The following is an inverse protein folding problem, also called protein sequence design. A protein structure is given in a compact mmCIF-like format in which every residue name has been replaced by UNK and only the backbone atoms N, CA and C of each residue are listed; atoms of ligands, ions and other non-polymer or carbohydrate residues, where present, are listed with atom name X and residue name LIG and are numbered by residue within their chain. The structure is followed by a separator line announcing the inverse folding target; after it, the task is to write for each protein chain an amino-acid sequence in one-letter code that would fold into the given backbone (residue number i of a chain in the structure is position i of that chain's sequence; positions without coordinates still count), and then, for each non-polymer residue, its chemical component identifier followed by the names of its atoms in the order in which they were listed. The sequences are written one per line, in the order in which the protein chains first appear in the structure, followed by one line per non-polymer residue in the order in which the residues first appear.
data_IF_350651842143
#
_entry.id   IF_350651842143
#
_cell.length_a   1.000
_cell.length_b   1.000
_cell.length_c   1.000
_cell.angle_alpha   90.00
_cell.angle_beta   90.00
_cell.angle_gamma   90.00
#
_symmetry.space_group_name_H-M   'P 1'
#
loop_
_entity.id
_entity.type
_entity.pdbx_description
1 polymer ?
#
# COMPACT_ATOMS: atom_id res chain seq x y z
N UNK A 1 1.85 -59.63 23.02
CA UNK A 1 0.74 -59.07 23.19
C UNK A 1 0.58 -58.43 23.99
N UNK A 2 0.93 -57.12 23.70
CA UNK A 2 -0.06 -55.85 23.76
C UNK A 2 -0.13 -55.47 25.03
N UNK A 3 -0.09 -54.11 25.15
CA UNK A 3 -0.60 -52.70 24.91
C UNK A 3 -1.56 -52.77 26.06
N UNK A 4 -1.74 -51.79 26.96
CA UNK A 4 -1.75 -50.12 27.20
C UNK A 4 -1.75 -49.42 28.12
N UNK A 5 -0.56 -49.04 28.23
CA UNK A 5 -0.67 -47.73 29.44
C UNK A 5 -0.83 -46.13 29.31
N UNK A 6 -2.06 -46.15 29.70
CA UNK A 6 -2.93 -44.55 29.61
C UNK A 6 -1.79 -43.96 30.43
N UNK A 7 -1.36 -42.83 29.70
CA UNK A 7 -0.51 -41.77 30.56
C UNK A 7 -1.62 -40.72 30.23
N UNK A 8 -2.37 -40.03 31.59
CA UNK A 8 -3.06 -38.58 32.08
C UNK A 8 -2.03 -37.95 31.72
N UNK A 9 -2.92 -37.46 31.63
CA UNK A 9 -2.39 -35.18 31.30
C UNK A 9 -1.41 -35.22 32.14
N UNK A 10 -0.15 -34.63 31.75
CA UNK A 10 1.01 -34.10 32.54
C UNK A 10 0.82 -32.58 31.55
N UNK A 11 -0.41 -31.82 32.31
CA UNK A 11 -0.89 -30.11 32.07
C UNK A 11 -0.06 -29.65 32.55
N UNK A 12 1.65 -29.49 32.23
CA UNK A 12 2.87 -29.12 32.98
C UNK A 12 2.95 -26.95 32.79
N UNK A 13 2.35 -26.90 33.68
CA UNK A 13 1.99 -25.29 33.98
C UNK A 13 3.08 -24.49 33.41
N UNK A 14 2.64 -23.81 32.25
CA UNK A 14 3.58 -22.66 31.72
C UNK A 14 3.16 -21.13 31.93
N UNK A 15 2.75 -20.76 33.14
CA UNK A 15 2.45 -19.28 32.98
C UNK A 15 3.99 -18.63 33.46
N UNK A 16 4.28 -18.08 31.82
CA UNK A 16 5.21 -16.99 31.85
C UNK A 16 5.19 -16.31 30.42
N UNK A 17 4.61 -14.55 30.26
CA UNK A 17 4.67 -13.97 29.75
C UNK A 17 4.09 -14.09 28.00
N UNK A 18 2.79 -13.78 28.04
CA UNK A 18 1.99 -13.35 27.29
C UNK A 18 1.27 -14.65 25.72
N UNK A 19 1.38 -15.68 26.01
CA UNK A 19 1.12 -16.85 24.92
C UNK A 19 -0.57 -16.94 25.10
N UNK A 20 -1.00 -15.81 24.21
CA UNK A 20 -2.17 -16.08 23.32
C UNK A 20 -2.64 -17.63 22.82
N UNK A 21 -3.44 -18.44 23.29
CA UNK A 21 -3.66 -19.36 22.74
C UNK A 21 -4.97 -19.28 22.31
N UNK A 22 -5.63 -19.98 20.57
CA UNK A 22 -7.38 -19.94 20.42
C UNK A 22 -7.40 -21.27 20.03
N UNK A 23 -8.62 -21.91 20.43
CA UNK A 23 -9.69 -22.88 21.10
C UNK A 23 -10.66 -22.82 19.93
N UNK A 24 -10.83 -23.69 19.32
CA UNK A 24 -11.27 -23.72 18.04
C UNK A 24 -12.30 -24.64 19.08
N UNK A 25 -13.77 -24.06 20.00
CA UNK A 25 -14.80 -24.84 20.64
C UNK A 25 -15.65 -25.00 19.17
N UNK A 26 -16.48 -26.20 18.93
CA UNK A 26 -17.78 -26.50 18.37
C UNK A 26 -17.34 -26.43 17.19
N UNK A 27 -15.71 -26.17 16.52
CA UNK A 27 -15.93 -27.04 15.25
C UNK A 27 -15.92 -28.35 14.81
N UNK A 28 -15.65 -28.32 13.34
CA UNK A 28 -14.94 -29.82 13.02
C UNK A 28 -13.91 -30.44 13.08
N UNK A 29 -13.44 -31.57 13.24
CA UNK A 29 -12.33 -31.79 13.08
C UNK A 29 -11.32 -31.22 11.72
N UNK A 30 -12.48 -31.26 10.81
CA UNK A 30 -11.54 -30.98 9.15
C UNK A 30 -11.22 -29.75 9.66
N UNK A 31 -12.06 -28.38 9.82
CA UNK A 31 -12.04 -27.10 10.26
C UNK A 31 -11.10 -26.97 10.61
N UNK A 32 -10.54 -27.50 12.24
CA UNK A 32 -9.51 -27.41 13.37
C UNK A 32 -8.28 -27.80 12.49
N UNK A 33 -8.15 -28.66 11.19
CA UNK A 33 -7.07 -29.11 10.70
C UNK A 33 -6.41 -27.94 9.54
N UNK A 34 -8.06 -27.58 9.05
CA UNK A 34 -7.56 -26.34 8.06
C UNK A 34 -6.63 -25.68 8.50
N UNK A 35 -7.28 -25.04 9.73
CA UNK A 35 -7.12 -23.67 10.39
C UNK A 35 -5.51 -23.96 10.77
N UNK A 36 -5.25 -24.91 11.25
CA UNK A 36 -3.66 -25.17 11.91
C UNK A 36 -3.10 -25.39 10.35
N UNK A 37 -3.35 -25.73 9.69
CA UNK A 37 -2.36 -25.69 7.82
C UNK A 37 -2.22 -24.18 7.06
N UNK A 38 -3.48 -23.59 7.69
CA UNK A 38 -3.68 -22.36 7.54
C UNK A 38 -2.61 -21.35 7.97
N UNK A 39 -2.53 -21.51 9.64
CA UNK A 39 -1.58 -20.78 10.31
C UNK A 39 -0.06 -20.67 10.19
N UNK A 40 0.14 -22.70 10.17
CA UNK A 40 1.35 -22.67 9.65
C UNK A 40 1.73 -22.11 8.45
N UNK A 41 1.32 -22.26 7.51
CA UNK A 41 1.51 -21.06 6.65
C UNK A 41 2.08 -19.59 6.45
N UNK A 42 0.92 -19.09 7.47
CA UNK A 42 1.80 -17.65 7.96
C UNK A 42 2.62 -16.81 8.33
N UNK A 43 3.27 -18.39 9.05
CA UNK A 43 4.02 -18.37 10.09
C UNK A 43 5.14 -18.82 9.75
N UNK A 44 5.37 -19.06 8.67
CA UNK A 44 6.84 -19.29 7.76
C UNK A 44 7.69 -18.08 8.12
N UNK A 45 9.60 -18.06 8.12
CA UNK A 45 10.28 -17.14 7.74
C UNK A 45 10.31 -16.33 7.16
N UNK A 46 10.13 -15.57 6.89
CA UNK A 46 10.44 -14.30 5.73
C UNK A 46 11.24 -14.75 4.80
N UNK A 47 11.00 -14.60 3.47
CA UNK A 47 11.85 -15.35 2.84
C UNK A 47 13.58 -14.72 2.58
N UNK A 48 14.61 -15.33 2.59
CA UNK A 48 16.43 -14.91 3.25
C UNK A 48 16.20 -13.96 2.06
N UNK A 49 15.47 -13.66 0.93
CA UNK A 49 15.89 -11.93 0.23
C UNK A 49 14.98 -11.00 0.45
N UNK A 50 13.90 -11.34 1.77
CA UNK A 50 13.36 -10.52 2.48
C UNK A 50 14.43 -9.84 3.71
N UNK A 51 14.69 -11.01 4.46
CA UNK A 51 15.50 -10.79 5.67
C UNK A 51 16.46 -9.25 5.36
N UNK A 52 16.31 -8.37 6.33
CA UNK A 52 17.56 -7.33 6.66
C UNK A 52 18.62 -7.86 6.85
N UNK A 53 19.02 -9.10 7.64
CA UNK A 53 19.81 -9.55 8.32
C UNK A 53 20.45 -10.90 7.48
N UNK A 54 21.58 -10.90 6.61
CA UNK A 54 22.15 -11.52 5.55
C UNK A 54 23.46 -12.41 6.46
N UNK A 55 22.47 -13.84 6.63
CA UNK A 55 23.18 -15.04 7.72
C UNK A 55 24.59 -15.07 7.34
N UNK A 56 24.52 -14.56 6.06
CA UNK A 56 26.46 -15.42 5.56
C UNK A 56 27.11 -13.98 5.01
N UNK A 57 27.02 -13.14 5.59
CA UNK A 57 27.90 -11.66 4.78
C UNK A 57 29.47 -12.45 6.02
N UNK A 58 30.49 -12.73 5.20
CA UNK A 58 31.26 -12.86 5.30
C UNK A 58 31.98 -11.56 4.74
N UNK A 59 32.98 -10.31 5.81
CA UNK A 59 33.46 -9.69 5.26
C UNK A 59 34.88 -9.93 4.45
N UNK A 60 34.70 -9.81 2.85
CA UNK A 60 35.49 -10.55 2.15
C UNK A 60 37.09 -9.05 1.94
N UNK A 61 36.63 -8.05 2.28
CA UNK A 61 37.65 -6.79 2.51
C UNK A 61 38.11 -6.41 4.16
N UNK A 62 39.88 -6.53 4.39
CA UNK A 62 40.21 -6.13 5.39
C UNK A 62 39.06 -5.26 5.91
N UNK A 63 38.83 -5.29 7.79
CA UNK A 63 38.36 -4.04 8.53
C UNK A 63 39.47 -2.80 8.34
N UNK A 64 38.82 -2.21 7.81
CA UNK A 64 39.52 -0.71 7.90
C UNK A 64 40.58 -0.63 9.55
N UNK A 65 42.07 -0.47 9.10
CA UNK A 65 42.65 -0.22 10.80
C UNK A 65 41.99 1.08 11.10
N UNK A 66 42.39 1.09 12.28
CA UNK A 66 42.08 2.57 13.00
C UNK A 66 42.83 3.29 12.55
N UNK A 67 42.46 4.99 12.39
CA UNK A 67 43.12 5.65 12.21
C UNK A 67 44.18 5.77 13.11
N UNK A 68 45.66 5.51 12.90
CA UNK A 68 47.43 5.79 13.34
C UNK A 68 47.01 7.29 13.37
N UNK A 69 46.87 7.77 14.57
CA UNK A 69 46.84 8.84 14.68
C UNK A 69 48.52 10.10 14.36
N UNK A 70 49.04 9.34 13.55
CA UNK A 70 50.59 9.90 12.86
C UNK A 70 50.10 11.46 12.26
N UNK A 71 50.66 12.35 13.51
CA UNK A 71 49.78 14.37 12.62
C UNK A 71 50.41 14.50 11.65
N UNK A 72 49.96 14.02 10.28
CA UNK A 72 49.83 15.06 8.94
C UNK A 72 48.28 15.41 8.87
N UNK A 73 48.08 16.57 9.40
CA UNK A 73 46.96 17.73 9.31
C UNK A 73 47.19 17.70 7.30
N UNK A 74 45.51 17.20 7.12
CA UNK A 74 45.18 17.69 5.82
C UNK A 74 44.84 19.02 6.03
N UNK A 75 45.57 19.98 5.33
CA UNK A 75 45.27 21.48 5.57
C UNK A 75 43.74 21.86 4.81
N UNK A 76 43.20 21.17 5.03
CA UNK A 76 41.99 21.13 3.96
C UNK A 76 40.50 21.00 4.35
N UNK A 77 39.52 21.78 4.63
CA UNK A 77 38.34 20.96 5.06
C UNK A 77 37.78 20.33 4.30
N UNK A 78 36.93 19.30 4.04
CA UNK A 78 36.65 18.65 2.53
C UNK A 78 35.03 19.38 2.36
N UNK A 79 34.89 20.78 2.28
CA UNK A 79 34.24 21.24 1.70
C UNK A 79 34.59 22.38 0.19
N UNK A 80 34.88 21.77 -0.49
CA UNK A 80 35.70 21.98 -1.52
C UNK A 80 33.96 22.88 -2.59
N UNK A 81 33.86 23.99 -2.71
CA UNK A 81 32.84 24.78 -3.71
C UNK A 81 32.51 23.95 -4.93
N UNK A 82 33.26 23.20 -4.97
CA UNK A 82 32.59 22.03 -6.26
C UNK A 82 32.11 21.63 -6.10
N UNK A 83 31.73 20.54 -5.19
CA UNK A 83 31.10 19.95 -4.73
C UNK A 83 29.44 20.43 -4.11
N UNK A 84 29.69 21.51 -3.81
CA UNK A 84 28.31 22.27 -3.34
C UNK A 84 27.63 22.79 -4.61
N UNK A 85 28.28 23.05 -6.00
CA UNK A 85 27.80 23.45 -7.13
C UNK A 85 27.61 22.02 -8.00
N UNK A 86 27.87 20.96 -7.88
CA UNK A 86 27.39 19.81 -7.87
C UNK A 86 26.19 19.36 -7.14
N UNK A 87 26.15 19.13 -6.42
CA UNK A 87 24.98 19.15 -5.61
C UNK A 87 23.92 20.16 -6.07
N UNK A 88 24.00 21.30 -6.27
CA UNK A 88 22.72 22.40 -6.76
C UNK A 88 22.48 22.12 -8.11
N UNK A 89 23.37 21.81 -8.84
CA UNK A 89 22.69 21.33 -10.52
C UNK A 89 21.72 19.47 -10.13
N UNK A 90 22.73 18.87 -9.21
CA UNK A 90 21.86 17.57 -9.15
C UNK A 90 20.30 18.03 -8.40
N UNK A 91 20.23 18.71 -7.96
CA UNK A 91 18.61 19.52 -7.51
C UNK A 91 18.20 20.21 -8.28
N UNK A 92 18.51 20.89 -9.52
CA UNK A 92 18.00 21.70 -10.04
C UNK A 92 17.64 20.55 -11.29
N UNK A 93 18.19 19.76 -11.49
CA UNK A 93 18.08 18.53 -12.56
C UNK A 93 16.85 17.49 -12.00
N UNK A 94 16.88 17.18 -10.89
CA UNK A 94 15.52 16.86 -10.60
C UNK A 94 14.16 17.75 -10.15
N UNK A 95 14.56 18.88 -10.15
CA UNK A 95 13.02 19.58 -9.74
C UNK A 95 12.64 19.71 -11.52
N UNK A 96 13.51 19.83 -12.57
CA UNK A 96 13.26 20.30 -13.50
C UNK A 96 12.04 18.46 -14.24
N UNK A 97 12.75 17.20 -14.05
CA UNK A 97 12.48 15.93 -14.49
C UNK A 97 10.98 16.05 -13.67
N UNK A 98 10.53 16.62 -12.33
CA UNK A 98 9.85 16.20 -11.62
C UNK A 98 8.31 17.19 -12.41
N UNK A 99 9.03 18.61 -12.68
CA UNK A 99 7.97 19.54 -13.12
C UNK A 99 7.40 18.76 -14.65
N UNK A 100 8.92 18.66 -15.45
CA UNK A 100 8.26 17.29 -16.78
C UNK A 100 7.26 16.38 -16.27
N UNK A 101 7.43 15.75 -15.46
CA UNK A 101 6.55 14.30 -15.53
C UNK A 101 5.37 14.77 -14.89
N UNK A 102 5.11 15.74 -13.65
CA UNK A 102 4.00 16.13 -13.77
C UNK A 102 3.08 16.83 -14.79
N UNK A 103 3.98 17.52 -16.12
CA UNK A 103 3.17 18.37 -17.42
C UNK A 103 2.50 17.17 -17.94
N UNK A 104 3.60 16.03 -18.11
CA UNK A 104 2.91 14.74 -18.99
C UNK A 104 1.87 14.16 -18.40
N UNK A 105 1.48 13.88 -16.86
CA UNK A 105 0.66 13.31 -16.84
C UNK A 105 -0.88 14.36 -16.49
N UNK A 106 -0.68 15.67 -16.48
CA UNK A 106 -1.64 16.20 -16.59
C UNK A 106 -2.30 16.43 -18.10
N UNK A 107 -1.18 16.28 -18.96
CA UNK A 107 -1.62 16.33 -20.39
C UNK A 107 -2.46 15.11 -20.37
N UNK A 108 -2.09 13.97 -19.93
CA UNK A 108 -2.99 12.39 -19.73
C UNK A 108 -4.14 12.52 -19.59
N UNK A 109 -4.20 13.37 -18.24
CA UNK A 109 -5.52 13.61 -17.86
C UNK A 109 -6.45 14.46 -18.30
N UNK A 110 -5.69 15.29 -19.31
CA UNK A 110 -6.50 16.72 -20.35
C UNK A 110 -7.09 15.62 -21.19
N UNK A 111 -6.69 14.37 -21.79
CA UNK A 111 -6.59 13.70 -23.48
C UNK A 111 -8.02 12.72 -22.64
N UNK A 112 -7.93 12.03 -21.15
CA UNK A 112 -9.00 10.82 -20.48
C UNK A 112 -10.17 11.99 -20.48
N UNK A 113 -10.55 12.91 -19.49
CA UNK A 113 -11.36 14.06 -19.67
C UNK A 113 -11.73 14.70 -20.93
N UNK A 114 -11.12 15.10 -22.01
CA UNK A 114 -11.64 15.29 -23.16
C UNK A 114 -12.46 13.48 -23.77
N UNK A 115 -11.62 12.75 -23.50
CA UNK A 115 -12.40 11.59 -24.12
C UNK A 115 -14.13 11.03 -23.80
N UNK A 116 -13.64 11.08 -22.30
CA UNK A 116 -14.70 10.95 -21.45
C UNK A 116 -16.24 11.95 -21.82
N UNK A 117 -15.60 13.32 -21.78
CA UNK A 117 -16.94 14.33 -22.38
C UNK A 117 -17.44 13.78 -23.95
N UNK A 118 -16.43 13.11 -24.72
CA UNK A 118 -16.77 12.97 -25.78
C UNK A 118 -17.94 12.04 -26.25
N UNK A 119 -17.69 10.77 -24.93
CA UNK A 119 -17.80 9.64 -25.10
C UNK A 119 -19.68 10.34 -23.87
N UNK A 120 -19.77 11.01 -23.19
CA UNK A 120 -21.12 11.24 -22.60
C UNK A 120 -21.95 12.24 -23.94
N UNK A 121 -21.66 13.05 -24.97
CA UNK A 121 -22.21 13.76 -26.20
C UNK A 121 -22.40 12.49 -27.01
N UNK A 122 -21.51 11.64 -27.29
CA UNK A 122 -22.21 10.63 -28.56
C UNK A 122 -23.28 9.88 -27.78
N UNK A 123 -23.33 9.42 -26.10
CA UNK A 123 -24.69 8.58 -25.38
C UNK A 123 -26.05 9.54 -25.42
N UNK A 124 -25.45 10.77 -25.25
CA UNK A 124 -26.53 11.98 -24.84
C UNK A 124 -27.27 11.89 -26.62
N UNK A 125 -27.10 12.02 -27.73
CA UNK A 125 -27.02 11.79 -29.13
C UNK A 125 -27.46 10.45 -29.41
N UNK A 126 -26.92 9.68 -28.87
CA UNK A 126 -27.80 7.93 -28.88
C UNK A 126 -28.97 7.99 -28.50
N UNK A 127 -29.50 9.06 -26.96
CA UNK A 127 -30.61 8.95 -26.69
C UNK A 127 -31.28 9.61 -26.97
N UNK A 128 -31.03 10.78 -27.24
CA UNK A 128 -32.16 11.65 -27.91
C UNK A 128 -32.96 10.86 -29.74
N UNK A 129 -32.23 10.38 -30.30
CA UNK A 129 -32.85 9.74 -31.02
C UNK A 129 -34.01 8.36 -30.76
N UNK A 130 -33.20 7.38 -29.82
CA UNK A 130 -34.07 6.73 -29.17
C UNK A 130 -34.93 6.67 -28.56
N UNK A 131 -35.45 7.93 -27.78
CA UNK A 131 -36.35 8.48 -26.80
C UNK A 131 -37.17 8.82 -27.61
N UNK A 132 -37.37 8.71 -28.99
CA UNK A 132 -38.94 9.06 -29.96
C UNK A 132 -39.10 7.28 -30.33
N UNK A 133 -38.36 6.43 -30.11
CA UNK A 133 -38.73 4.85 -30.59
C UNK A 133 -38.52 4.28 -29.25
N UNK A 134 -38.54 4.81 -27.98
CA UNK A 134 -38.76 3.48 -27.18
C UNK A 134 -40.14 3.48 -26.90
N UNK A 135 -40.26 1.99 -27.12
CA UNK A 135 -41.94 1.54 -26.50
C UNK A 135 -42.13 2.23 -25.19
N UNK A 136 -43.48 2.50 -24.98
CA UNK A 136 -43.98 3.11 -23.43
C UNK A 136 -44.06 1.46 -22.42
N UNK A 137 -43.08 1.27 -21.47
CA UNK A 137 -42.77 0.72 -20.56
C UNK A 137 -44.41 0.69 -19.58
N UNK A 138 -44.99 -0.19 -19.22
CA UNK A 138 -45.93 0.32 -18.15
C UNK A 138 -45.45 0.77 -16.76
N UNK A 139 -45.55 1.61 -16.27
CA UNK A 139 -44.95 2.86 -15.00
C UNK A 139 -44.74 1.75 -13.73
N UNK A 140 -43.97 0.68 -13.72
CA UNK A 140 -43.45 0.50 -12.30
C UNK A 140 -42.56 1.02 -11.61
N UNK A 141 -43.47 2.31 -11.11
CA UNK A 141 -43.16 3.43 -9.97
C UNK A 141 -42.51 2.82 -9.16
N UNK A 142 -41.08 1.95 -8.94
CA UNK A 142 -39.96 1.98 -8.20
C UNK A 142 -38.78 1.66 -8.74
N UNK A 143 -38.46 2.75 -9.03
CA UNK A 143 -36.79 2.77 -8.98
C UNK A 143 -36.53 3.50 -8.00
N UNK A 144 -35.81 2.66 -6.59
CA UNK A 144 -35.12 3.76 -5.40
C UNK A 144 -34.36 5.35 -6.60
N UNK A 145 -34.54 6.16 -6.37
CA UNK A 145 -34.21 7.59 -6.37
C UNK A 145 -33.06 8.19 -5.32
N UNK A 146 -31.82 6.93 -4.96
CA UNK A 146 -31.01 7.52 -4.20
C UNK A 146 -30.57 9.01 -4.15
N UNK A 147 -31.28 10.13 -4.28
CA UNK A 147 -31.01 11.69 -4.17
C UNK A 147 -30.62 11.49 -2.78
N UNK A 148 -29.15 11.89 -2.89
CA UNK A 148 -28.81 12.65 -1.45
C UNK A 148 -29.28 14.11 -1.52
N UNK A 149 -30.09 14.69 -0.41
CA UNK A 149 -30.34 15.83 -0.43
C UNK A 149 -29.43 17.13 -1.28
N UNK A 150 -29.76 17.84 -1.63
CA UNK A 150 -28.79 19.10 -2.76
C UNK A 150 -28.26 19.86 -1.37
N UNK A 151 -29.06 19.93 -0.23
CA UNK A 151 -28.71 20.71 0.70
C UNK A 151 -27.19 20.34 1.39
N UNK A 152 -27.09 19.27 1.59
CA UNK A 152 -25.93 18.54 2.14
C UNK A 152 -24.48 19.21 1.31
N UNK A 153 -24.47 19.27 -0.11
CA UNK A 153 -23.82 19.53 -0.85
C UNK A 153 -23.50 20.91 -0.66
N UNK A 154 -24.16 21.88 -0.67
CA UNK A 154 -24.21 23.31 -0.85
C UNK A 154 -24.09 23.72 0.32
N UNK A 155 -23.85 23.07 1.43
CA UNK A 155 -23.82 23.30 2.83
C UNK A 155 -22.08 22.64 2.40
N UNK A 156 -21.70 21.70 2.29
CA UNK A 156 -19.84 21.28 2.33
C UNK A 156 -19.40 22.15 1.87
N UNK A 157 -19.75 22.70 0.81
CA UNK A 157 -19.40 23.78 -0.44
C UNK A 157 -18.74 25.08 0.32
N UNK A 158 -19.71 25.68 0.75
CA UNK A 158 -20.00 26.92 1.56
C UNK A 158 -18.48 26.79 2.67
N UNK A 159 -18.76 25.85 3.47
CA UNK A 159 -17.71 25.15 4.63
C UNK A 159 -16.15 25.50 3.97
N UNK A 160 -15.95 24.82 2.85
CA UNK A 160 -14.91 24.89 2.09
C UNK A 160 -14.34 26.43 1.86
N UNK A 161 -15.61 27.47 1.29
CA UNK A 161 -15.27 28.46 0.98
C UNK A 161 -14.48 29.45 2.41
N UNK A 162 -15.46 29.42 2.85
CA UNK A 162 -15.21 30.09 4.56
C UNK A 162 -14.13 29.92 4.98
N UNK A 163 -12.95 28.31 4.87
CA UNK A 163 -11.65 28.32 5.55
C UNK A 163 -10.78 28.92 4.59
N UNK A 164 -10.47 29.77 3.50
CA UNK A 164 -9.95 30.26 2.63
C UNK A 164 -9.89 31.90 2.93
#
# INVERSE_FOLDING_TARGET
MSEVSDKVDAVETLSDGGVCYTVFEGSSQEDVAYAKVFWSSLCLQPPIESSLVALDITQRLKVAKAPQTSNTVPTEPPWSTENDEILQKAYQLQMQDEKQRYLEMAKKHDEIMALLKKHREDRIKKEMVSRLHKPRRPELTERFSCKAPPEVLDQDIKEVQELV
#
